data_IF_324432640964
#
_entry.id   IF_324432640964
#
_cell.length_a   1.000
_cell.length_b   1.000
_cell.length_c   1.000
_cell.angle_alpha   90.00
_cell.angle_beta   90.00
_cell.angle_gamma   90.00
#
_symmetry.space_group_name_H-M   'P 1'
#
loop_
_entity.id
_entity.type
_entity.pdbx_description
1 polymer ?
#
# COMPACT_ATOMS: atom_id res chain seq x y z
N UNK A 1 11.15 -8.52 10.98
CA UNK A 1 9.19 -8.44 10.72
C UNK A 1 8.40 -7.36 10.89
N UNK A 2 8.01 -6.02 10.26
CA UNK A 2 7.67 -5.33 10.72
C UNK A 2 5.84 -5.36 11.80
N UNK A 3 5.48 -5.10 12.55
CA UNK A 3 4.09 -5.54 13.03
C UNK A 3 3.23 -4.81 12.32
N UNK A 4 1.56 -5.03 12.67
CA UNK A 4 0.79 -4.23 12.18
C UNK A 4 0.93 -2.76 13.01
N UNK A 5 0.83 -2.78 13.64
CA UNK A 5 1.12 -1.06 14.60
C UNK A 5 2.20 -0.18 14.10
N UNK A 6 3.40 -0.99 13.28
CA UNK A 6 4.18 -0.39 12.94
C UNK A 6 4.00 0.21 11.49
N UNK A 7 2.86 -1.05 10.56
CA UNK A 7 2.14 -0.95 9.21
C UNK A 7 1.44 0.48 9.51
N UNK A 8 0.24 0.56 10.87
CA UNK A 8 -0.26 1.56 11.14
C UNK A 8 -0.27 2.74 11.00
N UNK A 9 0.82 3.05 11.40
CA UNK A 9 1.90 4.15 12.11
C UNK A 9 2.46 4.88 10.96
N UNK A 10 2.86 3.67 10.13
CA UNK A 10 4.18 4.63 9.12
C UNK A 10 3.32 5.00 7.96
N UNK A 11 2.44 4.06 7.49
CA UNK A 11 0.82 4.72 6.94
C UNK A 11 -0.37 5.74 6.87
N UNK A 12 -0.54 5.92 8.06
CA UNK A 12 -1.19 7.05 8.11
C UNK A 12 -0.21 8.46 8.15
N UNK A 13 1.22 8.23 8.82
CA UNK A 13 2.17 9.08 8.52
C UNK A 13 2.43 9.63 7.06
N UNK A 14 2.72 8.40 6.38
CA UNK A 14 3.00 8.23 4.49
C UNK A 14 1.81 9.23 3.96
N UNK A 15 0.46 8.81 4.09
CA UNK A 15 -0.62 9.06 3.63
C UNK A 15 -1.18 10.57 3.69
N UNK A 16 -0.90 10.94 5.39
CA UNK A 16 -1.03 12.09 5.49
C UNK A 16 0.00 13.24 4.98
N UNK A 17 1.06 13.18 4.82
CA UNK A 17 2.24 13.74 3.86
C UNK A 17 1.81 13.75 2.18
N UNK A 18 1.30 12.61 2.16
CA UNK A 18 1.10 12.62 0.56
C UNK A 18 -0.36 13.28 -0.07
N UNK A 19 -1.52 13.48 0.80
CA UNK A 19 -2.99 14.37 0.66
C UNK A 19 -2.61 15.23 1.04
N UNK A 20 -1.42 15.90 1.89
CA UNK A 20 -1.76 17.02 2.73
C UNK A 20 -2.63 17.01 3.70
N UNK A 21 -3.39 16.16 4.13
CA UNK A 21 -4.63 15.91 5.21
C UNK A 21 -4.23 14.86 6.23
N UNK A 22 -4.71 15.20 6.91
CA UNK A 22 -4.97 14.25 8.58
C UNK A 22 -5.35 13.05 7.92
N UNK A 23 -4.90 11.51 8.27
CA UNK A 23 -5.01 10.48 7.96
C UNK A 23 -5.05 9.67 9.13
N UNK A 24 -6.46 8.87 9.67
CA UNK A 24 -6.02 7.67 10.69
C UNK A 24 -6.31 6.96 10.15
N UNK A 25 -5.34 5.50 10.57
CA UNK A 25 -5.52 4.22 10.15
C UNK A 25 -6.35 3.63 11.14
N UNK A 26 -7.74 3.17 11.41
CA UNK A 26 -8.23 2.65 12.27
C UNK A 26 -8.56 0.97 12.61
N UNK A 27 -7.85 0.36 11.30
CA UNK A 27 -7.28 -0.81 11.19
C UNK A 27 -6.68 -1.51 10.34
N UNK A 28 -6.01 -2.31 10.22
CA UNK A 28 -4.42 -3.00 9.76
C UNK A 28 -4.89 -4.74 9.77
N UNK A 29 -5.21 -5.13 8.70
CA UNK A 29 -5.01 -6.69 8.74
C UNK A 29 -4.04 -7.31 7.59
N UNK A 30 -3.10 -8.33 8.18
CA UNK A 30 -2.46 -8.96 7.50
C UNK A 30 -3.60 -9.90 6.28
N UNK A 31 -2.70 -9.55 5.07
CA UNK A 31 -3.48 -10.76 4.20
C UNK A 31 -2.65 -11.75 3.97
N UNK A 32 -2.43 -13.14 4.28
CA UNK A 32 -1.35 -14.11 4.47
C UNK A 32 -1.82 -14.54 2.84
N UNK A 33 -0.87 -15.41 2.25
CA UNK A 33 -0.72 -16.48 0.89
C UNK A 33 -0.22 -15.64 0.20
N UNK A 34 0.58 -14.38 0.13
CA UNK A 34 0.99 -13.75 -0.83
C UNK A 34 2.62 -14.32 -0.86
N UNK A 35 2.95 -14.93 -1.73
CA UNK A 35 4.70 -15.37 -2.04
C UNK A 35 5.21 -14.22 -2.77
N UNK A 36 4.92 -12.93 -3.37
CA UNK A 36 5.45 -12.37 -4.00
C UNK A 36 5.73 -10.95 -3.42
N UNK A 37 4.61 -10.54 -2.26
CA UNK A 37 4.78 -9.15 -1.47
C UNK A 37 3.85 -9.49 0.09
N UNK A 38 4.17 -9.04 0.64
CA UNK A 38 3.19 -8.50 2.37
C UNK A 38 2.30 -7.78 1.82
N UNK A 39 0.87 -8.17 2.33
CA UNK A 39 -0.14 -7.95 1.90
C UNK A 39 -0.71 -7.14 3.13
N UNK A 40 -0.95 -5.96 3.05
CA UNK A 40 -2.05 -5.51 4.19
C UNK A 40 -3.33 -4.59 3.79
N UNK A 41 -4.02 -5.00 4.63
CA UNK A 41 -5.54 -4.74 3.91
C UNK A 41 -5.73 -2.85 5.43
N UNK A 42 -5.78 -1.69 4.63
CA UNK A 42 -6.06 -0.50 5.79
C UNK A 42 -7.67 -0.25 5.58
N UNK A 43 -8.21 0.24 6.77
CA UNK A 43 -8.69 0.81 6.89
C UNK A 43 -8.48 2.39 7.05
N UNK A 44 -9.16 3.61 6.44
CA UNK A 44 -8.58 4.53 6.49
C UNK A 44 -9.70 5.96 7.26
N UNK A 45 -9.54 6.17 8.18
CA UNK A 45 -10.41 7.85 8.13
C UNK A 45 -9.54 9.11 7.53
N UNK A 46 -10.32 9.76 6.69
CA UNK A 46 -9.85 10.96 5.84
C UNK A 46 -10.77 11.59 5.74
N UNK A 47 -11.01 13.32 6.05
CA UNK A 47 -12.12 14.29 5.82
C UNK A 47 -13.56 14.24 6.72
N UNK A 48 -13.49 12.62 7.29
CA UNK A 48 -14.67 12.43 7.68
C UNK A 48 -14.97 11.07 7.02
N UNK A 49 -14.23 10.83 5.96
CA UNK A 49 -14.81 9.35 5.19
C UNK A 49 -13.86 8.23 5.26
N UNK A 50 -14.67 7.21 5.86
CA UNK A 50 -14.06 5.83 5.38
C UNK A 50 -13.17 5.56 4.25
N UNK A 51 -11.79 4.76 4.07
CA UNK A 51 -11.54 4.69 3.04
C UNK A 51 -10.74 3.09 3.08
N UNK A 52 -11.06 2.09 1.87
CA UNK A 52 -10.16 0.91 2.59
C UNK A 52 -8.81 1.08 1.21
N UNK A 53 -8.00 0.30 1.98
CA UNK A 53 -6.79 0.39 0.36
C UNK A 53 -6.21 -0.71 0.73
N UNK A 54 -5.56 -1.14 -0.18
CA UNK A 54 -4.79 -2.57 0.01
C UNK A 54 -3.30 -1.84 -0.24
N UNK A 55 -2.30 -2.36 0.71
CA UNK A 55 -0.53 -1.88 1.01
C UNK A 55 -0.07 -3.19 0.36
N UNK A 56 0.88 -3.63 -0.46
CA UNK A 56 1.72 -4.30 -0.56
C UNK A 56 3.36 -4.15 -0.44
N UNK A 57 3.61 -4.34 0.31
CA UNK A 57 5.19 -4.48 0.71
C UNK A 57 6.00 -5.13 0.04
N UNK A 58 7.02 -5.41 -0.47
CA UNK A 58 8.44 -5.38 -1.11
C UNK A 58 8.76 -6.74 0.46
N UNK A 59 9.08 -7.96 0.20
CA UNK A 59 8.93 -8.89 1.39
C UNK A 59 10.76 -8.81 1.35
N UNK A 60 11.27 -9.00 2.48
CA UNK A 60 12.47 -9.07 2.85
C UNK A 60 13.68 -9.50 2.17
N UNK A 61 13.30 -10.56 1.05
CA UNK A 61 14.20 -11.26 0.63
C UNK A 61 13.09 -12.19 -0.46
N UNK A 62 13.11 -11.81 -1.67
CA UNK A 62 12.34 -12.30 -2.95
C UNK A 62 12.66 -13.28 -3.94
N UNK A 63 12.43 -14.47 -3.62
CA UNK A 63 13.10 -15.51 -5.25
C UNK A 63 12.35 -14.74 -6.67
N UNK A 64 11.42 -13.78 -6.67
CA UNK A 64 10.76 -13.64 -7.99
C UNK A 64 10.87 -11.92 -7.79
N UNK A 65 11.68 -11.95 -8.85
CA UNK A 65 12.34 -10.09 -9.00
C UNK A 65 11.52 -9.83 -9.89
N UNK A 66 9.69 -9.53 -10.06
CA UNK A 66 9.18 -9.02 -10.10
C UNK A 66 9.15 -7.33 -10.16
N UNK A 67 9.51 -7.09 -10.33
CA UNK A 67 9.62 -4.83 -10.28
C UNK A 67 8.17 -4.68 -10.25
N UNK A 68 8.13 -4.26 -8.61
CA UNK A 68 6.49 -3.34 -8.06
C UNK A 68 6.55 -2.23 -9.44
N UNK A 69 7.47 -1.64 -9.77
CA UNK A 69 7.09 -0.52 -10.60
C UNK A 69 6.28 -1.08 -12.28
N UNK A 70 6.57 -2.54 -12.39
CA UNK A 70 5.69 -2.84 -13.50
C UNK A 70 4.23 -3.41 -13.30
N UNK A 71 4.38 -4.12 -12.17
CA UNK A 71 2.82 -4.22 -11.10
C UNK A 71 2.02 -2.75 -11.25
N UNK A 72 2.54 -1.59 -10.56
CA UNK A 72 1.60 -0.64 -10.42
C UNK A 72 1.54 -0.02 -11.65
N UNK A 73 2.96 0.04 -12.64
CA UNK A 73 2.34 0.88 -13.88
C UNK A 73 1.51 -0.04 -14.71
N UNK A 74 1.70 -1.34 -14.62
CA UNK A 74 0.45 -1.81 -15.46
C UNK A 74 -1.11 -1.42 -14.98
N UNK A 75 -1.28 -1.61 -13.53
CA UNK A 75 -2.25 -1.27 -13.40
C UNK A 75 -2.49 0.68 -13.18
N UNK A 76 -1.88 1.11 -13.65
CA UNK A 76 -2.00 2.57 -13.72
C UNK A 76 -2.55 2.99 -15.30
N UNK A 77 -2.14 1.82 -15.95
CA UNK A 77 -2.41 2.32 -17.27
C UNK A 77 -4.06 1.32 -17.57
N UNK A 78 -4.35 0.36 -16.93
CA UNK A 78 -5.30 -0.49 -17.32
C UNK A 78 -6.44 0.59 -16.00
N UNK A 79 -6.27 1.11 -15.19
CA UNK A 79 -7.62 2.15 -14.27
C UNK A 79 -8.19 2.42 -15.08
N UNK A 80 -7.75 3.45 -16.17
CA UNK A 80 -8.76 4.40 -16.87
C UNK A 80 -9.30 3.47 -17.52
N UNK A 81 -9.21 2.45 -17.76
CA UNK A 81 -10.00 1.78 -18.56
C UNK A 81 -11.57 1.01 -18.29
N UNK A 82 -12.64 0.37 -19.20
CA UNK A 82 -13.42 -0.54 -18.26
C UNK A 82 -13.07 -1.59 -18.02
N UNK A 83 -11.87 -1.85 -18.09
CA UNK A 83 -11.19 -3.47 -17.02
C UNK A 83 -11.22 -3.23 -15.55
N UNK A 84 -11.92 -3.82 -14.87
CA UNK A 84 -12.10 -4.10 -13.36
C UNK A 84 -10.61 -3.99 -13.05
N UNK A 85 -10.30 -2.91 -12.08
CA UNK A 85 -8.80 -3.23 -11.31
C UNK A 85 -9.02 -1.94 -10.04
N UNK A 86 -7.57 -2.65 -9.04
CA UNK A 86 -7.62 -1.50 -8.27
C UNK A 86 -7.11 -0.05 -8.80
N UNK A 87 -7.44 1.05 -8.20
CA UNK A 87 -6.76 2.15 -8.41
C UNK A 87 -5.33 2.32 -7.68
N UNK A 88 -4.54 2.78 -8.62
CA UNK A 88 -3.26 2.61 -8.21
C UNK A 88 -2.94 3.97 -7.33
N UNK A 89 -2.65 4.04 -6.58
CA UNK A 89 -2.65 5.77 -5.83
C UNK A 89 -0.89 6.05 -5.73
N UNK A 90 -0.58 5.02 -5.02
CA UNK A 90 1.05 5.42 -4.88
C UNK A 90 2.19 4.46 -4.77
N UNK A 91 2.91 5.03 -5.35
CA UNK A 91 4.82 4.02 -5.54
C UNK A 91 5.21 4.55 -4.62
N UNK A 92 5.85 3.69 -3.73
CA UNK A 92 6.82 4.38 -2.70
C UNK A 92 8.62 3.45 -3.20
N UNK A 93 9.63 3.83 -2.84
CA UNK A 93 10.76 3.43 -3.34
C UNK A 93 12.17 3.31 -2.34
N UNK A 94 11.55 4.52 -1.39
CA UNK A 94 12.35 4.39 -0.49
C UNK A 94 11.76 3.12 0.48
N UNK A 95 12.62 3.13 1.62
CA UNK A 95 12.59 2.12 3.00
C UNK A 95 11.91 3.06 3.96
N UNK A 96 11.96 4.11 3.65
CA UNK A 96 12.40 4.89 5.06
C UNK A 96 10.82 4.93 6.00
N UNK A 97 9.78 4.67 5.39
CA UNK A 97 8.45 4.22 6.01
C UNK A 97 8.30 2.77 7.28
N UNK A 98 8.32 1.81 5.88
CA UNK A 98 7.87 0.61 6.38
C UNK A 98 9.64 -0.31 5.87
N UNK A 99 10.46 0.40 5.95
CA UNK A 99 12.02 -1.09 5.99
C UNK A 99 12.09 -1.52 4.62
N UNK A 100 10.83 -1.65 3.85
CA UNK A 100 11.19 -1.81 2.49
C UNK A 100 10.16 -1.37 1.72
N UNK A 101 10.53 -1.02 0.26
CA UNK A 101 9.46 -0.50 -0.57
C UNK A 101 8.24 -1.05 -0.56
N UNK A 102 7.03 -0.05 -1.37
CA UNK A 102 5.70 -0.51 -1.22
C UNK A 102 4.37 0.22 -2.42
N UNK A 103 3.46 -0.10 -2.35
CA UNK A 103 2.21 0.21 -3.45
C UNK A 103 1.17 0.74 -2.90
N UNK A 104 0.28 1.43 -2.69
CA UNK A 104 -1.09 2.07 -2.05
C UNK A 104 -1.67 1.35 -3.12
N UNK A 105 -3.13 0.95 -2.62
CA UNK A 105 -4.02 0.94 -4.04
C UNK A 105 -5.61 0.91 -3.84
N UNK A 106 -6.32 1.62 -4.15
CA UNK A 106 -7.92 1.12 -3.42
C UNK A 106 -8.64 0.20 -4.47
#
# INVERSE_FOLDING_TARGET
MITTDQVKIAAAQYLAEKWDTPVTVSDVEKIFGGASRETYKLTLEVDGETRGVILRRDPPSSLIDTERHLEYGAYDRIYPTDIPVPEPLFLENSTDFLEQPFSIMA
#
